data_IF_633705410085
#
_entry.id   IF_633705410085
#
_cell.length_a   1.000
_cell.length_b   1.000
_cell.length_c   1.000
_cell.angle_alpha   90.00
_cell.angle_beta   90.00
_cell.angle_gamma   90.00
#
_symmetry.space_group_name_H-M   'P 1'
#
loop_
_entity.id
_entity.type
_entity.pdbx_description
1 polymer ?
#
# COMPACT_ATOMS: atom_id res chain seq x y z
N UNK A 1 10.40 -14.50 -0.71
CA UNK A 1 11.08 -12.60 -1.03
C UNK A 1 12.21 -12.62 -0.35
N UNK A 2 13.19 -12.68 -1.28
CA UNK A 2 14.78 -12.28 -1.06
C UNK A 2 15.02 -10.50 -0.34
N UNK A 3 14.92 -9.93 0.88
CA UNK A 3 14.56 -8.80 1.27
C UNK A 3 15.93 -8.94 2.59
N UNK A 4 17.03 -7.72 1.94
CA UNK A 4 17.36 -7.45 2.88
C UNK A 4 17.14 -6.54 4.61
N UNK A 5 18.09 -7.97 5.85
CA UNK A 5 17.70 -7.51 7.26
C UNK A 5 18.41 -6.16 7.43
N UNK A 6 19.50 -6.09 6.86
CA UNK A 6 20.25 -4.49 6.94
C UNK A 6 20.10 -3.79 6.01
N UNK A 7 20.03 -2.87 6.50
CA UNK A 7 20.12 -1.35 6.25
C UNK A 7 21.42 -1.38 4.85
N UNK A 8 20.94 -1.10 3.27
CA UNK A 8 21.89 -0.88 2.31
C UNK A 8 23.28 -0.19 2.97
N UNK A 9 22.98 0.91 3.46
CA UNK A 9 24.03 2.08 3.65
C UNK A 9 25.00 1.29 5.03
N UNK A 10 24.88 0.28 5.83
CA UNK A 10 25.24 -0.40 6.59
C UNK A 10 25.88 -1.91 6.51
N UNK A 11 26.21 -1.82 4.64
CA UNK A 11 27.10 -3.15 4.91
C UNK A 11 28.35 -2.79 4.26
N UNK A 12 28.99 -3.47 4.83
CA UNK A 12 30.17 -3.18 4.67
C UNK A 12 30.92 -3.40 3.01
N UNK A 13 30.23 -4.68 2.81
CA UNK A 13 30.63 -5.30 1.63
C UNK A 13 29.85 -5.00 0.53
N UNK A 14 29.26 -3.65 -0.03
CA UNK A 14 28.21 -3.43 -0.81
C UNK A 14 28.83 -3.69 -2.14
N UNK A 15 27.84 -4.35 -2.89
CA UNK A 15 28.29 -4.42 -4.20
C UNK A 15 27.16 -4.13 -5.72
N UNK A 16 27.26 -3.08 -6.02
CA UNK A 16 25.93 -2.81 -6.76
C UNK A 16 25.47 -3.60 -7.77
N UNK A 17 24.87 -3.72 -7.98
CA UNK A 17 23.96 -5.09 -9.04
C UNK A 17 23.64 -4.63 -10.52
N UNK A 18 23.37 -3.12 -10.30
CA UNK A 18 23.21 -2.44 -11.80
C UNK A 18 23.44 -0.87 -11.25
N UNK A 19 23.01 0.26 -12.45
CA UNK A 19 23.66 1.02 -12.52
C UNK A 19 22.04 2.07 -11.71
N UNK A 20 22.38 2.67 -10.77
CA UNK A 20 21.46 3.85 -9.92
C UNK A 20 20.94 4.67 -11.15
N UNK A 21 21.05 5.44 -11.88
CA UNK A 21 20.95 6.07 -13.51
C UNK A 21 19.53 5.47 -14.34
N UNK A 22 18.40 5.86 -14.39
CA UNK A 22 17.37 5.71 -15.24
C UNK A 22 17.99 5.37 -16.53
N UNK A 23 18.47 6.29 -16.70
CA UNK A 23 18.83 6.78 -18.36
C UNK A 23 19.79 5.86 -19.04
N UNK A 24 20.62 4.84 -18.02
CA UNK A 24 21.90 3.68 -18.31
C UNK A 24 21.52 2.46 -18.83
N UNK A 25 21.13 1.60 -19.71
CA UNK A 25 20.88 0.21 -20.45
C UNK A 25 21.39 -0.64 -19.19
N UNK A 26 21.93 -0.25 -18.33
CA UNK A 26 22.54 -1.60 -16.80
C UNK A 26 21.43 -0.98 -15.96
N UNK A 27 20.75 0.04 -15.96
CA UNK A 27 19.64 0.26 -14.88
C UNK A 27 18.96 -0.84 -14.80
N UNK A 28 18.31 -1.70 -15.86
CA UNK A 28 17.27 -2.48 -15.72
C UNK A 28 17.81 -3.91 -16.13
N UNK A 29 19.19 -4.16 -16.20
CA UNK A 29 20.08 -5.41 -16.07
C UNK A 29 19.49 -6.43 -14.84
N UNK A 30 18.95 -7.32 -14.55
CA UNK A 30 18.40 -8.29 -13.48
C UNK A 30 19.58 -9.48 -13.47
N UNK A 31 20.34 -9.78 -14.94
CA UNK A 31 21.63 -10.32 -14.70
C UNK A 31 23.37 -10.24 -13.91
N UNK A 32 23.55 -11.12 -13.46
CA UNK A 32 25.10 -11.22 -12.67
C UNK A 32 25.81 -10.95 -14.23
N UNK A 33 26.87 -9.97 -13.81
CA UNK A 33 27.62 -9.02 -14.43
C UNK A 33 27.42 -7.58 -14.65
N UNK A 34 27.18 -7.26 -14.17
CA UNK A 34 26.82 -5.78 -14.01
C UNK A 34 28.27 -4.90 -13.83
N UNK A 35 29.09 -4.14 -14.56
CA UNK A 35 30.09 -3.58 -14.58
C UNK A 35 30.51 -2.42 -14.51
N UNK A 36 31.10 -2.34 -13.09
CA UNK A 36 31.68 -0.93 -12.18
C UNK A 36 32.75 -1.16 -12.17
N UNK A 37 33.42 0.06 -11.85
CA UNK A 37 34.62 0.21 -10.79
C UNK A 37 34.65 1.21 -9.33
N UNK A 38 35.53 0.75 -8.36
CA UNK A 38 35.88 1.59 -7.18
C UNK A 38 36.44 2.96 -8.04
N UNK A 39 35.79 3.78 -8.04
CA UNK A 39 36.58 4.95 -8.39
C UNK A 39 37.12 5.69 -7.71
N UNK A 40 36.49 6.19 -5.79
CA UNK A 40 37.28 6.74 -5.15
C UNK A 40 37.10 6.80 -3.66
N UNK A 41 37.28 6.73 -2.44
CA UNK A 41 36.96 6.82 -1.20
C UNK A 41 37.32 8.06 -0.78
N UNK A 42 36.61 8.82 0.26
CA UNK A 42 36.63 9.53 0.96
C UNK A 42 35.76 9.61 2.24
N UNK A 43 36.15 10.57 3.18
CA UNK A 43 35.27 10.38 4.81
C UNK A 43 34.11 11.89 4.44
N UNK A 44 33.35 11.08 4.61
CA UNK A 44 31.64 12.28 4.62
C UNK A 44 32.06 12.67 6.00
N UNK A 45 31.08 14.11 5.97
CA UNK A 45 31.06 14.98 7.10
C UNK A 45 30.84 14.52 8.55
N UNK A 46 30.56 13.48 8.44
CA UNK A 46 30.57 12.35 10.23
C UNK A 46 31.36 11.53 9.91
N UNK A 47 32.57 11.20 9.51
CA UNK A 47 34.13 11.01 9.50
C UNK A 47 33.53 9.49 8.91
N UNK A 48 32.32 8.78 8.39
CA UNK A 48 32.36 7.56 7.72
C UNK A 48 33.24 7.83 6.49
N UNK A 49 33.85 6.50 6.32
CA UNK A 49 34.27 6.22 4.96
C UNK A 49 33.43 5.88 3.82
N UNK A 50 33.48 6.82 2.39
CA UNK A 50 32.49 6.26 1.40
C UNK A 50 33.14 5.94 0.67
N UNK A 51 32.50 4.84 -0.67
CA UNK A 51 33.28 4.36 -1.65
C UNK A 51 32.29 4.79 -2.25
N UNK A 52 32.89 5.67 -3.58
CA UNK A 52 32.13 6.43 -4.94
C UNK A 52 32.64 5.21 -5.61
N UNK A 53 31.44 4.68 -6.56
CA UNK A 53 31.67 3.78 -7.70
C UNK A 53 31.24 4.05 -9.20
N UNK A 54 31.62 3.88 -9.99
CA UNK A 54 31.69 4.56 -11.54
C UNK A 54 31.23 3.48 -12.45
N UNK A 55 30.07 3.64 -12.81
CA UNK A 55 29.48 2.59 -14.02
C UNK A 55 30.48 2.46 -15.09
N UNK A 56 30.94 1.66 -15.85
CA UNK A 56 31.56 1.23 -16.85
C UNK A 56 31.06 1.65 -18.38
N UNK A 57 29.47 1.44 -18.64
CA UNK A 57 28.89 1.89 -19.27
C UNK A 57 28.53 3.59 -19.64
N UNK A 58 27.96 4.10 -18.62
CA UNK A 58 27.47 5.55 -18.71
C UNK A 58 28.54 6.32 -17.86
N UNK A 59 29.78 5.68 -17.36
CA UNK A 59 30.63 6.79 -16.60
C UNK A 59 30.05 7.62 -15.81
N UNK A 60 28.60 7.25 -15.30
CA UNK A 60 27.93 8.07 -13.92
C UNK A 60 28.87 7.53 -12.72
N UNK A 61 28.94 8.45 -12.13
CA UNK A 61 29.14 7.75 -10.28
C UNK A 61 28.56 8.15 -9.55
N UNK A 62 28.37 6.93 -8.67
CA UNK A 62 27.89 7.15 -7.38
C UNK A 62 28.25 6.45 -6.19
N UNK A 63 27.73 6.63 -4.74
CA UNK A 63 27.76 5.98 -3.91
C UNK A 63 26.45 4.93 -3.32
N UNK A 64 27.08 4.43 -2.24
CA UNK A 64 26.22 3.21 -1.61
C UNK A 64 24.76 3.47 -1.23
N UNK A 65 24.74 4.76 -0.88
CA UNK A 65 23.75 5.80 -0.24
C UNK A 65 22.50 5.81 -1.64
N UNK A 66 23.07 5.60 -3.00
CA UNK A 66 22.17 5.71 -4.37
C UNK A 66 21.10 4.67 -3.67
N UNK A 67 21.32 3.54 -3.12
CA UNK A 67 20.35 2.14 -3.08
C UNK A 67 19.53 2.49 -1.55
N UNK A 68 19.94 3.33 -0.80
CA UNK A 68 19.33 3.28 0.85
C UNK A 68 17.71 4.43 0.45
N UNK A 69 17.06 3.80 1.29
CA UNK A 69 15.96 4.42 1.33
C UNK A 69 15.72 5.89 1.83
N UNK A 70 17.22 6.40 2.17
CA UNK A 70 17.04 7.64 3.15
C UNK A 70 17.49 8.21 1.59
N UNK A 71 17.81 8.25 0.32
CA UNK A 71 18.93 8.48 -0.49
C UNK A 71 18.71 10.61 -0.43
N UNK A 72 19.52 10.73 -0.92
CA UNK A 72 18.91 12.53 -0.69
C UNK A 72 18.09 13.43 0.50
N UNK A 73 17.51 12.14 1.44
CA UNK A 73 17.53 12.80 2.68
C UNK A 73 18.15 13.98 3.38
N UNK A 74 17.50 15.06 3.98
CA UNK A 74 18.42 15.83 4.60
C UNK A 74 18.28 15.52 6.44
N UNK A 75 17.45 14.77 6.70
CA UNK A 75 17.48 14.41 8.07
C UNK A 75 16.69 12.63 8.08
N UNK A 76 17.32 11.97 7.40
CA UNK A 76 17.44 10.34 7.23
C UNK A 76 16.96 9.57 8.83
N UNK A 77 17.46 10.21 10.05
CA UNK A 77 16.81 10.02 11.52
C UNK A 77 15.25 9.94 11.61
N UNK A 78 14.83 10.70 11.08
CA UNK A 78 13.68 10.80 10.84
C UNK A 78 12.55 9.88 10.38
N UNK A 79 13.09 9.19 9.18
CA UNK A 79 12.57 8.19 8.82
C UNK A 79 11.55 6.84 9.06
N UNK A 80 12.51 6.29 10.47
CA UNK A 80 11.59 5.54 11.02
C UNK A 80 10.67 5.80 12.05
N UNK A 81 10.99 6.61 12.87
CA UNK A 81 10.25 7.50 13.83
C UNK A 81 8.83 7.60 13.17
N UNK A 82 9.18 8.35 11.97
CA UNK A 82 7.77 9.06 11.29
C UNK A 82 7.04 7.79 10.33
N UNK A 83 7.56 6.48 9.52
CA UNK A 83 7.25 5.18 9.31
C UNK A 83 5.88 5.00 10.70
N UNK A 84 6.90 5.16 11.92
CA UNK A 84 6.05 4.25 13.20
C UNK A 84 4.56 5.34 13.41
N UNK A 85 4.72 6.20 14.00
CA UNK A 85 4.29 7.06 13.88
C UNK A 85 2.56 7.62 13.25
N UNK A 86 2.69 7.04 12.63
CA UNK A 86 1.82 7.15 11.03
C UNK A 86 1.07 6.84 11.77
N UNK A 87 1.77 4.83 12.00
CA UNK A 87 1.11 3.62 12.27
C UNK A 87 0.11 3.56 13.42
N UNK A 88 0.18 4.66 14.27
CA UNK A 88 0.10 4.87 15.29
C UNK A 88 -1.17 5.94 15.70
N UNK A 89 -1.66 6.06 14.25
CA UNK A 89 -3.03 7.16 14.28
C UNK A 89 -2.41 8.37 13.93
N UNK A 90 -1.03 9.26 14.24
CA UNK A 90 -0.76 10.44 14.64
C UNK A 90 -0.87 11.24 13.49
N UNK A 91 -1.52 12.68 13.44
CA UNK A 91 -1.37 13.44 12.25
C UNK A 91 -0.20 13.71 12.09
N UNK A 92 0.35 14.56 11.04
CA UNK A 92 1.21 14.78 10.73
C UNK A 92 1.75 16.27 11.52
N UNK A 93 1.05 17.47 11.89
CA UNK A 93 1.38 18.20 12.81
C UNK A 93 1.59 17.70 14.39
N UNK A 94 1.13 16.62 14.93
CA UNK A 94 1.60 16.00 15.92
C UNK A 94 2.80 15.26 15.96
N UNK A 95 2.91 14.47 14.76
CA UNK A 95 4.32 13.84 14.67
C UNK A 95 5.46 15.04 14.43
N UNK A 96 5.55 16.52 14.16
CA UNK A 96 6.35 17.41 13.87
C UNK A 96 6.47 18.02 14.74
N UNK A 97 5.68 18.14 16.17
CA UNK A 97 5.77 18.34 17.71
C UNK A 97 6.81 17.32 17.90
N UNK A 98 6.53 16.30 17.95
CA UNK A 98 6.96 15.23 18.66
C UNK A 98 8.17 14.96 18.51
N UNK A 99 8.87 15.36 17.46
CA UNK A 99 10.01 15.16 16.47
C UNK A 99 10.79 16.23 16.50
N UNK A 100 10.79 17.37 16.74
CA UNK A 100 11.32 18.78 16.93
C UNK A 100 11.31 19.49 15.30
N UNK A 101 10.17 19.31 14.12
CA UNK A 101 10.81 19.53 13.17
C UNK A 101 9.62 19.80 12.09
N UNK A 102 9.33 20.53 11.01
CA UNK A 102 8.36 20.95 10.33
C UNK A 102 7.38 19.99 9.95
N UNK A 103 6.13 20.33 9.91
CA UNK A 103 4.66 19.70 9.64
C UNK A 103 5.18 19.13 7.85
N UNK A 104 6.06 19.80 7.45
CA UNK A 104 5.81 20.19 5.58
C UNK A 104 7.01 18.71 5.66
N UNK A 105 8.28 18.53 6.33
CA UNK A 105 9.47 17.75 6.41
C UNK A 105 8.49 16.11 6.76
N UNK A 106 7.57 16.26 7.97
CA UNK A 106 6.82 14.91 8.07
C UNK A 106 5.94 14.75 6.65
N UNK A 107 5.34 15.40 6.29
CA UNK A 107 4.57 15.33 4.78
C UNK A 107 5.36 14.83 3.64
N UNK A 108 6.67 15.39 3.37
CA UNK A 108 7.84 14.49 2.58
C UNK A 108 7.74 13.40 3.03
N UNK A 109 8.36 13.35 3.90
CA UNK A 109 8.67 11.61 4.63
C UNK A 109 7.46 10.89 4.40
N UNK A 110 6.44 11.65 4.93
CA UNK A 110 5.03 10.34 4.41
C UNK A 110 5.10 10.27 3.13
N UNK A 111 4.97 11.13 2.08
CA UNK A 111 5.17 10.88 0.64
C UNK A 111 5.90 9.59 0.06
N UNK A 112 7.27 9.99 0.65
CA UNK A 112 8.37 9.02 0.40
C UNK A 112 7.85 7.34 0.90
N UNK A 113 7.56 7.45 2.17
CA UNK A 113 7.47 6.51 2.53
C UNK A 113 6.04 5.72 1.78
N UNK A 114 5.08 6.20 1.51
CA UNK A 114 4.11 5.90 0.84
C UNK A 114 4.55 5.11 -0.34
N UNK A 115 5.32 5.60 -1.53
CA UNK A 115 5.85 5.40 -2.48
C UNK A 115 6.30 3.97 -2.49
N UNK A 116 7.40 4.44 -1.88
CA UNK A 116 7.67 3.20 -0.93
C UNK A 116 7.43 1.69 -0.92
N UNK A 117 6.39 1.84 -0.05
CA UNK A 117 5.40 1.10 0.32
C UNK A 117 4.38 0.73 -0.99
N UNK A 118 4.12 1.07 -1.89
CA UNK A 118 3.61 1.06 -3.29
C UNK A 118 4.35 0.05 -4.14
N UNK A 119 5.73 0.88 -4.27
CA UNK A 119 6.88 -0.24 -4.30
C UNK A 119 6.92 -1.72 -4.30
N UNK A 120 6.81 -1.85 -2.69
CA UNK A 120 7.40 -3.16 -1.80
C UNK A 120 5.73 -4.22 -1.73
N UNK A 121 4.65 -3.36 -1.85
CA UNK A 121 3.95 -4.18 -2.18
C UNK A 121 3.21 -4.59 -3.27
N UNK A 122 3.76 -4.24 -4.34
CA UNK A 122 3.97 -4.59 -6.02
C UNK A 122 4.53 -5.98 -6.29
N UNK A 123 6.02 -5.56 -5.49
CA UNK A 123 6.74 -6.50 -5.35
C UNK A 123 6.73 -7.99 -4.59
N UNK A 124 5.89 -8.12 -3.92
CA UNK A 124 5.06 -8.99 -2.70
C UNK A 124 3.79 -9.26 -3.54
N UNK A 125 3.39 -8.49 -4.25
CA UNK A 125 2.47 -9.17 -4.91
C UNK A 125 2.54 -9.95 -6.36
N UNK A 126 3.72 -9.65 -7.13
CA UNK A 126 4.74 -10.20 -7.76
C UNK A 126 4.91 -11.78 -7.76
N UNK A 127 5.28 -11.83 -6.56
CA UNK A 127 5.83 -12.91 -6.12
C UNK A 127 5.01 -14.05 -5.59
N UNK A 128 3.46 -13.65 -5.65
CA UNK A 128 2.68 -14.83 -5.57
C UNK A 128 1.72 -14.88 -6.93
N UNK A 129 2.49 -14.08 -8.15
CA UNK A 129 1.67 -14.61 -9.20
C UNK A 129 1.35 -15.99 -9.48
N UNK A 130 0.73 -16.25 -9.92
CA UNK A 130 -0.20 -17.44 -10.31
C UNK A 130 -0.33 -18.68 -9.22
N UNK A 131 -0.71 -17.87 -7.88
CA UNK A 131 -0.25 -18.76 -6.73
C UNK A 131 -1.49 -18.48 -5.66
N UNK A 132 -2.44 -17.47 -6.11
CA UNK A 132 -3.60 -17.11 -5.36
C UNK A 132 -4.63 -18.61 -5.05
N UNK A 133 -4.74 -19.32 -4.17
CA UNK A 133 -5.46 -20.34 -4.24
C UNK A 133 -6.54 -20.18 -2.96
N UNK A 134 -6.52 -18.79 -2.52
CA UNK A 134 -7.48 -18.71 -1.40
C UNK A 134 -8.78 -17.76 -1.95
N UNK A 135 -9.73 -18.06 -1.21
CA UNK A 135 -11.01 -16.64 -1.30
C UNK A 135 -10.66 -15.59 -1.21
N UNK A 136 -10.88 -14.47 -1.78
CA UNK A 136 -10.84 -13.13 -1.73
C UNK A 136 -11.57 -11.91 -1.63
N UNK A 137 -11.97 -11.70 -0.08
CA UNK A 137 -12.50 -10.79 0.41
C UNK A 137 -12.64 -9.39 -0.08
N UNK A 138 -13.35 -8.74 -0.99
CA UNK A 138 -13.50 -7.56 -1.37
C UNK A 138 -14.87 -6.44 -0.85
N UNK A 139 -14.20 -5.64 -0.41
CA UNK A 139 -15.29 -4.30 -0.21
C UNK A 139 -14.69 -2.77 -0.78
N UNK A 140 -15.10 -2.03 -0.52
CA UNK A 140 -14.82 -0.60 -0.91
C UNK A 140 -14.73 0.09 0.63
N UNK A 141 -13.13 0.55 1.34
CA UNK A 141 -13.33 1.46 1.90
C UNK A 141 -13.59 2.75 2.00
N UNK A 142 -14.73 3.26 2.66
CA UNK A 142 -15.24 4.62 2.62
C UNK A 142 -14.12 5.67 2.88
N UNK A 143 -13.93 6.58 2.20
CA UNK A 143 -12.85 8.01 2.86
C UNK A 143 -13.96 9.39 2.15
N UNK A 144 -12.66 10.10 2.45
CA UNK A 144 -13.00 11.40 1.41
C UNK A 144 -11.42 12.60 1.10
N UNK A 145 -11.46 12.77 0.12
CA UNK A 145 -10.70 14.02 -0.65
C UNK A 145 -10.67 15.19 -0.07
N UNK A 146 -10.15 15.51 1.00
CA UNK A 146 -10.14 17.94 1.43
C UNK A 146 -11.68 17.65 2.31
N UNK A 147 -13.12 16.75 1.73
CA UNK A 147 -14.00 17.38 2.39
C UNK A 147 -14.98 16.65 1.97
N UNK A 148 -15.99 15.88 2.90
CA UNK A 148 -16.90 14.89 2.43
C UNK A 148 -17.76 14.78 1.49
N UNK A 149 -17.57 16.16 0.84
CA UNK A 149 -18.10 16.39 -0.33
C UNK A 149 -17.36 16.01 -1.51
N UNK A 150 -15.87 15.22 -1.17
CA UNK A 150 -15.53 14.24 -2.90
C UNK A 150 -15.22 13.05 -2.10
N UNK A 151 -16.46 12.12 -2.06
CA UNK A 151 -15.80 11.19 -1.46
C UNK A 151 -15.14 9.95 -2.61
N UNK A 152 -14.07 9.33 -2.21
CA UNK A 152 -13.47 8.08 -2.56
C UNK A 152 -13.44 6.85 -1.68
N UNK A 153 -14.47 5.43 -2.28
CA UNK A 153 -14.22 4.31 -2.15
C UNK A 153 -12.89 3.72 -2.29
N UNK A 154 -11.96 3.39 -1.59
CA UNK A 154 -11.41 2.42 -1.99
C UNK A 154 -10.63 0.86 -1.84
N UNK A 155 -11.77 0.62 -3.47
CA UNK A 155 -11.08 -0.98 -3.71
C UNK A 155 -10.43 -1.93 -2.79
N UNK A 156 -10.64 -2.92 -1.94
CA UNK A 156 -9.89 -3.12 -1.11
C UNK A 156 -9.80 -4.83 -1.61
N UNK A 157 -9.06 -5.59 -1.78
CA UNK A 157 -8.80 -7.03 -1.73
C UNK A 157 -7.52 -8.03 -0.73
N UNK A 158 -8.75 -8.52 0.16
CA UNK A 158 -7.51 -9.09 1.51
C UNK A 158 -7.85 -10.75 1.12
N UNK A 159 -7.15 -11.53 1.10
CA UNK A 159 -7.50 -13.16 1.04
C UNK A 159 -8.26 -13.68 2.61
N UNK A 160 -9.38 -14.42 2.85
CA UNK A 160 -9.99 -14.84 3.79
C UNK A 160 -9.50 -15.71 4.91
N UNK A 161 -8.26 -16.08 4.32
CA UNK A 161 -7.60 -17.05 5.37
C UNK A 161 -6.28 -16.66 5.82
N UNK A 162 -5.84 -15.72 4.80
CA UNK A 162 -4.13 -15.42 5.19
C UNK A 162 -4.44 -14.01 5.70
N UNK A 163 -5.11 -13.15 5.57
CA UNK A 163 -5.30 -12.02 6.11
C UNK A 163 -4.58 -11.07 5.09
N UNK A 164 -3.89 -11.69 4.09
CA UNK A 164 -3.44 -10.65 3.18
C UNK A 164 -3.94 -9.64 2.15
N UNK A 165 -3.38 -8.30 1.99
CA UNK A 165 -3.82 -7.54 1.51
C UNK A 165 -3.47 -7.23 -0.31
N UNK A 166 -3.93 -7.96 -0.77
CA UNK A 166 -4.03 -7.98 -2.55
C UNK A 166 -3.67 -6.95 -2.70
N UNK A 167 -4.84 -6.26 -3.36
CA UNK A 167 -5.08 -4.84 -4.13
C UNK A 167 -5.51 -3.54 -3.13
N UNK A 168 -5.55 -2.79 -3.56
CA UNK A 168 -6.01 -1.41 -3.02
C UNK A 168 -6.12 -0.52 -4.40
N UNK A 169 -7.59 0.07 -4.52
CA UNK A 169 -7.47 0.99 -5.97
C UNK A 169 -8.74 2.08 -5.76
N UNK A 170 -8.31 3.01 -5.85
CA UNK A 170 -9.19 4.40 -5.27
C UNK A 170 -10.19 3.93 -6.58
N UNK A 171 -11.39 4.55 -6.24
CA UNK A 171 -12.58 4.80 -6.69
C UNK A 171 -13.47 6.40 -5.98
N UNK A 172 -12.83 6.84 -6.96
CA UNK A 172 -13.34 8.34 -6.64
C UNK A 172 -15.00 8.38 -6.98
N UNK A 173 -16.11 8.91 -6.90
CA UNK A 173 -17.26 9.00 -6.97
C UNK A 173 -18.31 10.44 -6.49
N UNK A 174 -19.45 10.48 -7.16
CA UNK A 174 -20.00 11.83 -6.67
C UNK A 174 -20.53 11.43 -5.04
N UNK A 175 -21.11 12.22 -4.56
CA UNK A 175 -21.62 12.38 -3.08
C UNK A 175 -23.01 12.12 -3.37
N UNK A 176 -23.80 11.23 -3.33
CA UNK A 176 -24.99 10.42 -2.93
C UNK A 176 -25.92 11.66 -2.00
N UNK A 177 -27.21 11.51 -2.06
CA UNK A 177 -27.61 12.20 -0.81
C UNK A 177 -27.91 14.06 -0.89
N UNK A 178 -28.70 15.13 -0.27
CA UNK A 178 -29.32 16.12 0.11
C UNK A 178 -27.92 17.34 0.12
N UNK A 179 -27.47 18.22 -0.31
CA UNK A 179 -25.98 19.11 -0.40
C UNK A 179 -26.97 20.82 -0.02
N UNK A 180 -26.99 21.14 0.97
CA UNK A 180 -26.68 22.56 1.56
C UNK A 180 -26.56 23.41 -0.02
N UNK A 181 -26.91 24.63 0.03
CA UNK A 181 -26.44 25.65 -1.26
C UNK A 181 -24.80 25.95 -1.15
N UNK A 182 -24.74 26.02 0.22
CA UNK A 182 -22.73 26.40 0.66
C UNK A 182 -22.35 25.03 0.29
N UNK A 183 -22.65 23.97 -0.12
CA UNK A 183 -21.79 22.91 -0.18
C UNK A 183 -21.65 22.25 -1.68
N UNK A 184 -22.89 23.05 -2.31
CA UNK A 184 -23.15 23.39 -3.76
C UNK A 184 -22.20 23.80 -4.11
N UNK A 185 -22.13 25.32 -3.81
CA UNK A 185 -20.99 26.43 -4.49
C UNK A 185 -19.73 25.54 -4.45
N UNK A 186 -19.59 25.25 -2.86
CA UNK A 186 -18.19 24.69 -2.98
C UNK A 186 -17.39 23.74 -3.90
N UNK A 187 -18.33 22.50 -4.22
CA UNK A 187 -18.58 21.58 -5.00
C UNK A 187 -18.23 22.86 -6.91
N UNK A 188 -18.89 23.17 -7.05
CA UNK A 188 -18.70 23.84 -7.90
C UNK A 188 -17.39 24.67 -8.85
N UNK A 189 -16.69 24.96 -7.68
CA UNK A 189 -15.86 25.96 -7.53
C UNK A 189 -14.66 25.11 -7.84
N UNK A 190 -14.58 23.63 -7.80
CA UNK A 190 -13.66 22.62 -7.80
C UNK A 190 -13.56 22.34 -9.34
N UNK A 191 -12.24 22.00 -10.02
CA UNK A 191 -12.25 21.15 -11.23
C UNK A 191 -12.74 19.99 -10.81
N UNK A 192 -13.30 19.46 -11.75
CA UNK A 192 -13.65 18.30 -11.99
C UNK A 192 -12.54 16.96 -12.33
N UNK A 193 -12.79 16.30 -11.34
CA UNK A 193 -12.00 15.09 -11.01
C UNK A 193 -11.97 13.89 -12.48
N UNK A 194 -11.31 13.34 -13.04
CA UNK A 194 -11.17 12.25 -13.37
C UNK A 194 -11.97 11.55 -13.34
N UNK A 195 -12.67 10.94 -13.83
CA UNK A 195 -13.72 9.72 -13.35
C UNK A 195 -13.02 8.66 -14.09
N UNK A 196 -12.21 7.32 -13.12
CA UNK A 196 -11.40 6.53 -13.42
C UNK A 196 -12.44 4.97 -12.79
N UNK A 197 -14.07 5.76 -14.04
CA UNK A 197 -14.88 4.70 -13.46
C UNK A 197 -15.88 4.53 -12.11
N UNK A 198 -15.26 4.92 -10.78
CA UNK A 198 -16.25 4.54 -10.15
C UNK A 198 -15.45 3.20 -9.29
N UNK A 199 -16.75 2.60 -8.83
CA UNK A 199 -16.78 1.71 -8.03
C UNK A 199 -16.79 0.39 -9.16
N UNK A 200 -17.23 0.32 -10.43
CA UNK A 200 -17.05 -0.41 -11.57
C UNK A 200 -15.81 -0.67 -11.88
N UNK A 201 -15.16 0.48 -12.17
CA UNK A 201 -13.97 0.83 -12.67
C UNK A 201 -12.77 0.00 -11.73
N UNK A 202 -12.67 0.51 -10.51
CA UNK A 202 -12.22 -0.16 -9.31
C UNK A 202 -12.19 -1.47 -9.36
N UNK A 203 -13.42 -2.34 -9.13
CA UNK A 203 -13.56 -3.54 -9.27
C UNK A 203 -13.01 -4.05 -10.23
N UNK A 204 -13.24 -3.32 -11.73
CA UNK A 204 -12.53 -4.09 -12.53
C UNK A 204 -11.03 -4.46 -12.60
N UNK A 205 -10.54 -3.05 -12.11
CA UNK A 205 -8.85 -3.72 -12.40
C UNK A 205 -7.93 -4.23 -11.16
N UNK A 206 -9.07 -4.94 -9.87
CA UNK A 206 -8.79 -5.04 -9.07
C UNK A 206 -9.29 -6.41 -9.66
N UNK A 207 -10.59 -6.98 -10.16
CA UNK A 207 -10.12 -8.52 -10.64
C UNK A 207 -9.21 -9.21 -11.32
N UNK A 208 -8.89 -7.89 -12.45
CA UNK A 208 -7.80 -8.27 -13.32
C UNK A 208 -6.59 -8.47 -12.77
N UNK A 209 -6.02 -7.55 -11.97
CA UNK A 209 -4.87 -8.35 -10.85
C UNK A 209 -4.96 -9.10 -10.24
N UNK A 210 -6.00 -9.56 -9.51
CA UNK A 210 -5.87 -11.00 -8.87
C UNK A 210 -6.50 -12.28 -9.68
N UNK A 211 -7.09 -12.19 -10.80
CA UNK A 211 -6.55 -13.01 -11.95
C UNK A 211 -5.09 -13.43 -12.28
N UNK A 212 -4.19 -12.47 -12.63
CA UNK A 212 -3.17 -12.30 -12.49
C UNK A 212 -2.30 -13.17 -11.45
N UNK A 213 -2.76 -13.06 -10.26
CA UNK A 213 -2.30 -13.82 -9.06
C UNK A 213 -2.85 -15.12 -8.96
N UNK A 214 -4.01 -15.72 -9.32
CA UNK A 214 -4.79 -16.54 -9.53
C UNK A 214 -4.09 -17.58 -10.45
N UNK A 215 -3.03 -16.83 -11.64
CA UNK A 215 -2.76 -17.68 -12.83
C UNK A 215 -3.58 -17.88 -13.69
N UNK A 216 -2.88 -18.85 -15.19
CA UNK A 216 -3.86 -19.23 -16.16
C UNK A 216 -4.98 -20.24 -15.59
N UNK A 217 -6.31 -20.27 -15.98
CA UNK A 217 -6.82 -21.87 -16.22
C UNK A 217 -7.55 -21.70 -14.28
N UNK A 218 -6.90 -21.26 -13.30
CA UNK A 218 -7.38 -21.05 -12.11
C UNK A 218 -9.10 -19.88 -12.32
N UNK A 219 -9.63 -20.31 -11.14
CA UNK A 219 -11.26 -19.80 -10.59
C UNK A 219 -10.72 -19.01 -9.21
N UNK A 220 -11.49 -17.90 -9.60
CA UNK A 220 -11.09 -16.92 -9.08
C UNK A 220 -12.51 -16.44 -7.72
N UNK A 221 -12.39 -16.68 -6.70
CA UNK A 221 -13.55 -16.65 -5.74
C UNK A 221 -13.95 -15.44 -4.77
N UNK A 222 -14.53 -14.52 -5.62
CA UNK A 222 -14.89 -13.67 -4.76
C UNK A 222 -15.70 -13.64 -3.59
N UNK A 223 -15.36 -12.99 -2.22
CA UNK A 223 -16.79 -12.82 -0.97
C UNK A 223 -17.21 -10.86 -1.03
N UNK A 224 -18.23 -10.90 -1.72
CA UNK A 224 -18.38 -9.33 -1.42
C UNK A 224 -19.87 -9.13 -0.94
N UNK A 225 -19.81 -7.68 0.18
CA UNK A 225 -21.08 -7.51 0.58
C UNK A 225 -22.92 -7.57 -0.38
N UNK A 226 -22.76 -7.42 -2.00
CA UNK A 226 -23.43 -7.30 -2.71
C UNK A 226 -23.76 -6.13 -3.57
N UNK A 227 -22.80 -4.96 -3.76
CA UNK A 227 -23.09 -3.65 -3.91
C UNK A 227 -23.12 -3.85 -5.56
N UNK A 228 -24.48 -3.24 -5.68
CA UNK A 228 -24.31 -3.55 -7.53
C UNK A 228 -23.00 -3.68 -8.21
N UNK A 229 -22.42 -2.39 -8.22
CA UNK A 229 -21.50 -2.42 -9.16
C UNK A 229 -20.33 -2.98 -9.04
N UNK A 230 -20.29 -4.35 -8.29
CA UNK A 230 -19.55 -6.12 -8.19
C UNK A 230 -19.78 -6.62 -9.19
N UNK A 231 -21.09 -6.59 -8.96
CA UNK A 231 -22.06 -7.79 -10.14
C UNK A 231 -21.65 -7.11 -11.93
N UNK A 232 -21.75 -5.91 -11.91
CA UNK A 232 -21.60 -5.07 -13.20
C UNK A 232 -20.00 -5.44 -13.71
N UNK A 233 -19.11 -5.41 -12.82
CA UNK A 233 -17.77 -5.41 -13.05
C UNK A 233 -17.66 -6.96 -13.30
N UNK A 234 -17.89 -8.09 -12.70
CA UNK A 234 -17.88 -9.38 -13.06
C UNK A 234 -18.22 -9.46 -14.05
N UNK A 235 -19.72 -8.87 -14.72
CA UNK A 235 -20.41 -9.60 -15.85
C UNK A 235 -19.64 -8.76 -17.26
N UNK A 236 -19.30 -7.85 -16.97
CA UNK A 236 -18.44 -6.74 -18.03
C UNK A 236 -16.64 -7.33 -18.56
N UNK A 237 -16.40 -7.94 -17.08
CA UNK A 237 -15.07 -8.33 -17.09
C UNK A 237 -14.79 -9.60 -18.54
N UNK A 238 -13.53 -9.36 -19.32
CA UNK A 238 -13.70 -10.78 -20.01
C UNK A 238 -13.28 -11.84 -19.62
N UNK A 239 -12.99 -12.10 -18.77
CA UNK A 239 -12.33 -13.40 -18.33
C UNK A 239 -13.72 -13.65 -17.02
N UNK A 240 -14.87 -12.94 -17.43
CA UNK A 240 -16.57 -13.60 -16.04
C UNK A 240 -16.48 -14.78 -16.28
N UNK A 241 -16.05 -15.51 -17.05
CA UNK A 241 -16.34 -17.33 -16.39
C UNK A 241 -15.19 -17.84 -15.70
N UNK A 242 -14.09 -17.27 -15.18
CA UNK A 242 -13.31 -17.05 -13.89
C UNK A 242 -13.43 -16.86 -12.70
N UNK A 243 -15.00 -15.89 -12.84
CA UNK A 243 -14.90 -15.45 -11.66
C UNK A 243 -15.82 -15.42 -10.84
N UNK A 244 -16.01 -16.38 -9.32
CA UNK A 244 -17.28 -16.76 -8.70
C UNK A 244 -17.64 -14.99 -8.17
N UNK A 245 -18.29 -14.56 -7.94
CA UNK A 245 -18.90 -13.51 -6.95
C UNK A 245 -19.65 -14.43 -5.98
N UNK A 246 -19.54 -14.67 -5.02
CA UNK A 246 -20.54 -14.73 -3.82
C UNK A 246 -20.75 -13.83 -2.44
N UNK A 247 -22.39 -13.44 -2.84
CA UNK A 247 -22.68 -12.14 -1.97
C UNK A 247 -23.28 -12.51 -0.43
N UNK A 248 -22.56 -11.25 0.31
CA UNK A 248 -23.49 -11.41 1.53
C UNK A 248 -23.51 -10.27 2.12
N UNK A 249 -25.34 -9.93 1.89
CA UNK A 249 -25.84 -8.37 1.72
C UNK A 249 -25.77 -8.22 3.08
N UNK A 250 -25.65 -7.25 3.91
CA UNK A 250 -26.05 -6.76 4.73
C UNK A 250 -27.68 -7.00 5.11
N UNK A 251 -27.74 -7.56 6.26
CA UNK A 251 -28.99 -7.48 6.71
C UNK A 251 -29.65 -6.82 7.31
N UNK A 252 -30.66 -6.37 6.98
CA UNK A 252 -31.83 -5.36 7.77
C UNK A 252 -31.26 -5.48 9.67
N UNK A 253 -31.09 -3.96 9.91
CA UNK A 253 -30.82 -4.29 11.43
C UNK A 253 -32.20 -4.69 12.53
N UNK A 254 -32.18 -5.41 12.62
CA UNK A 254 -33.19 -5.23 13.97
C UNK A 254 -33.24 -4.60 15.29
N UNK A 255 -34.57 -4.58 15.96
CA UNK A 255 -34.33 -3.59 16.82
C UNK A 255 -33.49 -3.58 18.00
N UNK A 256 -33.26 -2.69 18.75
CA UNK A 256 -31.52 -2.14 19.27
C UNK A 256 -31.79 -3.44 20.40
N UNK A 257 -30.88 -4.61 20.10
CA UNK A 257 -31.32 -5.79 21.61
C UNK A 257 -31.42 -6.60 21.13
N UNK A 258 -32.15 -7.00 19.88
CA UNK A 258 -32.45 -8.54 19.28
C UNK A 258 -31.32 -9.16 19.43
N UNK A 259 -30.94 -10.23 19.38
CA UNK A 259 -30.17 -11.17 18.77
C UNK A 259 -29.96 -11.62 17.38
N UNK A 260 -28.63 -11.54 16.97
CA UNK A 260 -28.31 -11.41 15.54
C UNK A 260 -28.47 -12.88 15.03
N UNK A 261 -29.67 -12.22 13.58
CA UNK A 261 -30.02 -13.22 12.82
C UNK A 261 -28.80 -13.89 12.23
N UNK A 262 -29.24 -15.29 11.69
CA UNK A 262 -28.31 -16.43 10.93
C UNK A 262 -28.14 -15.79 9.61
N UNK A 263 -28.23 -14.89 9.21
CA UNK A 263 -27.52 -14.00 7.52
C UNK A 263 -26.71 -13.10 8.50
N UNK A 264 -26.75 -12.29 9.27
CA UNK A 264 -26.06 -11.75 10.02
C UNK A 264 -24.50 -11.96 10.49
N UNK A 265 -24.95 -13.34 11.47
CA UNK A 265 -23.64 -14.42 11.65
C UNK A 265 -22.88 -14.86 10.52
N UNK A 266 -23.33 -15.26 9.20
CA UNK A 266 -22.98 -15.58 7.97
C UNK A 266 -22.35 -14.47 7.50
N UNK A 267 -22.82 -13.69 7.39
CA UNK A 267 -22.12 -12.18 6.41
C UNK A 267 -20.70 -11.82 7.16
N UNK A 268 -21.29 -11.84 9.16
CA UNK A 268 -19.96 -11.13 9.59
C UNK A 268 -18.64 -12.73 9.15
N UNK A 269 -18.79 -13.68 9.39
CA UNK A 269 -17.79 -14.79 9.12
C UNK A 269 -16.83 -14.97 7.84
N UNK A 270 -17.85 -14.27 6.82
CA UNK A 270 -17.81 -14.18 4.97
C UNK A 270 -16.75 -12.93 4.85
N UNK A 271 -17.13 -11.73 6.06
CA UNK A 271 -16.85 -10.47 5.11
C UNK A 271 -15.88 -9.53 6.25
N UNK A 272 -15.12 -10.67 7.15
CA UNK A 272 -14.18 -10.46 8.12
C UNK A 272 -12.91 -9.79 8.61
N UNK A 273 -12.73 -10.67 7.04
CA UNK A 273 -11.28 -10.25 6.67
C UNK A 273 -11.00 -8.55 6.18
N UNK A 274 -11.92 -8.13 5.43
CA UNK A 274 -12.14 -6.79 5.21
C UNK A 274 -12.84 -6.19 6.02
N UNK A 275 -13.60 -6.26 6.95
CA UNK A 275 -14.00 -5.88 7.67
C UNK A 275 -13.29 -5.32 8.71
N UNK A 276 -11.96 -6.08 9.49
CA UNK A 276 -11.19 -6.05 10.41
C UNK A 276 -9.96 -5.16 9.37
N UNK A 277 -9.91 -5.20 7.86
CA UNK A 277 -8.64 -4.17 7.77
C UNK A 277 -9.21 -2.94 7.85
N UNK A 278 -10.63 -2.94 7.77
CA UNK A 278 -11.12 -1.36 7.51
C UNK A 278 -11.54 -0.96 8.79
N UNK A 279 -11.72 -1.35 9.82
CA UNK A 279 -11.37 -0.98 11.58
C UNK A 279 -10.57 -0.76 11.91
N UNK A 280 -9.11 -1.47 11.19
CA UNK A 280 -7.51 -1.17 11.39
C UNK A 280 -7.24 0.22 10.83
N UNK A 281 -7.43 0.06 9.51
CA UNK A 281 -7.15 1.58 8.72
C UNK A 281 -8.25 2.71 9.44
N UNK A 282 -9.21 3.15 10.17
CA UNK A 282 -9.92 3.94 10.61
C UNK A 282 -9.14 3.96 12.28
N UNK A 283 -9.03 2.51 12.60
CA UNK A 283 -7.82 3.09 13.90
C UNK A 283 -6.14 3.80 14.08
N UNK A 284 -5.35 3.10 13.02
CA UNK A 284 -4.24 3.30 12.91
C UNK A 284 -3.62 4.39 11.83
N UNK A 285 -4.93 5.13 11.03
CA UNK A 285 -4.37 5.84 10.07
C UNK A 285 -5.38 7.43 10.56
N UNK A 286 -4.74 8.76 10.96
CA UNK A 286 -5.36 9.98 11.85
C UNK A 286 -6.10 10.00 10.61
N UNK A 287 -5.84 10.49 9.38
CA UNK A 287 -6.61 11.16 7.98
C UNK A 287 -8.02 9.89 7.73
N UNK A 288 -8.18 8.88 8.29
CA UNK A 288 -9.40 8.04 7.85
C UNK A 288 -10.25 7.64 9.01
N UNK A 289 -10.26 8.25 10.28
CA UNK A 289 -11.21 8.35 11.39
C UNK A 289 -12.19 9.21 10.97
N UNK A 290 -13.26 8.51 11.31
CA UNK A 290 -14.51 9.11 10.93
C UNK A 290 -15.11 11.22 10.82
N UNK A 291 -14.60 10.86 11.91
CA UNK A 291 -14.53 12.41 12.11
C UNK A 291 -12.64 13.10 12.68
N UNK A 292 -12.31 13.20 11.20
CA UNK A 292 -10.97 13.83 11.61
C UNK A 292 -10.99 15.13 10.65
N UNK A 293 -9.95 16.04 11.81
CA UNK A 293 -9.15 17.46 10.77
C UNK A 293 -8.02 16.73 10.04
N UNK A 294 -7.63 15.73 9.98
CA UNK A 294 -6.32 15.40 9.60
C UNK A 294 -6.54 14.63 8.41
N UNK A 295 -7.71 15.01 7.66
CA UNK A 295 -8.05 14.30 6.59
C UNK A 295 -7.04 14.84 5.30
N UNK A 296 -6.68 13.99 4.04
CA UNK A 296 -6.09 13.29 2.91
C UNK A 296 -6.44 15.00 2.15
N UNK A 297 -5.65 15.34 1.18
CA UNK A 297 -5.92 16.74 0.94
C UNK A 297 -5.98 16.00 -0.99
N UNK A 298 -5.39 15.27 -0.98
CA UNK A 298 -5.01 15.03 -2.33
C UNK A 298 -4.80 13.04 -2.64
N UNK A 299 -5.56 12.41 -3.34
CA UNK A 299 -5.84 11.55 -4.00
C UNK A 299 -4.43 10.81 -3.51
N UNK A 300 -3.47 10.87 -4.07
CA UNK A 300 -2.46 10.34 -4.51
C UNK A 300 -1.45 10.27 -2.65
N UNK A 301 -2.08 11.19 -1.65
CA UNK A 301 -1.56 11.14 -0.77
C UNK A 301 -2.62 9.93 0.57
N UNK A 302 -3.75 9.63 -0.47
CA UNK A 302 -4.62 8.46 0.61
C UNK A 302 -4.07 7.32 0.30
N UNK A 303 -3.93 6.82 -1.10
CA UNK A 303 -3.40 5.89 -1.75
C UNK A 303 -2.07 5.42 -1.09
N UNK A 304 -0.86 6.82 -0.74
CA UNK A 304 0.42 6.15 -0.74
C UNK A 304 0.31 5.73 0.57
N UNK A 305 -1.05 6.36 1.77
CA UNK A 305 -0.86 6.12 3.48
C UNK A 305 -1.54 4.78 3.41
N UNK A 306 -2.27 4.61 2.39
CA UNK A 306 -2.98 3.03 2.38
C UNK A 306 -2.07 1.58 1.96
N UNK A 307 -1.20 2.37 1.12
CA UNK A 307 -0.18 1.44 0.87
C UNK A 307 0.88 1.21 1.94
N UNK A 308 1.02 2.39 2.65
CA UNK A 308 2.09 1.83 3.28
C UNK A 308 1.31 1.11 5.39
N UNK A 309 -0.01 1.34 5.24
CA UNK A 309 -0.64 0.54 6.16
C UNK A 309 -0.59 -0.80 5.80
N UNK A 310 -0.93 -0.95 3.89
CA UNK A 310 -1.03 -2.11 3.80
C UNK A 310 0.26 -2.83 4.25
N UNK A 311 1.42 -2.74 3.52
CA UNK A 311 2.74 -3.03 3.65
C UNK A 311 3.10 -3.26 5.29
N UNK A 312 2.55 -2.83 6.22
CA UNK A 312 2.35 -3.01 7.48
C UNK A 312 1.92 -3.65 8.25
N UNK A 313 0.72 -4.07 7.54
CA UNK A 313 -0.35 -4.84 8.23
C UNK A 313 0.21 -6.63 7.92
N UNK A 314 0.60 -6.57 6.14
CA UNK A 314 1.07 -7.76 5.75
C UNK A 314 2.19 -8.11 5.85
N UNK A 315 3.41 -7.21 6.48
CA UNK A 315 4.63 -7.78 6.98
C UNK A 315 4.82 -7.31 8.30
N UNK A 316 5.06 -6.38 8.87
CA UNK A 316 4.95 -6.36 10.03
C UNK A 316 4.05 -6.13 11.48
N UNK A 317 2.77 -6.30 11.06
CA UNK A 317 1.69 -6.14 12.16
C UNK A 317 1.40 -7.86 12.38
N UNK A 318 1.52 -8.32 13.89
CA UNK A 318 0.86 -9.84 13.84
C UNK A 318 -0.95 -9.54 13.98
N UNK A 319 -1.05 -10.63 13.42
CA UNK A 319 -2.34 -10.74 13.69
C UNK A 319 -3.08 -10.94 14.30
N UNK A 320 -2.88 -10.91 15.52
CA UNK A 320 -3.45 -11.34 16.93
C UNK A 320 -2.31 -10.10 17.94
N UNK A 321 -2.78 -9.20 18.70
CA UNK A 321 -2.30 -8.43 19.74
C UNK A 321 -2.98 -8.82 20.97
N UNK A 322 -3.54 -9.49 21.24
CA UNK A 322 -4.20 -10.97 22.75
C UNK A 322 -3.19 -12.20 22.91
N UNK A 323 -2.41 -12.77 21.53
CA UNK A 323 -2.18 -13.71 21.52
C UNK A 323 -0.37 -13.51 21.43
N UNK A 324 0.35 -14.28 22.13
CA UNK A 324 2.11 -14.21 21.62
C UNK A 324 2.41 -14.31 20.59
N UNK A 325 1.23 -15.23 19.60
CA UNK A 325 1.60 -15.31 17.64
C UNK A 325 1.42 -14.03 17.26
N UNK A 326 2.90 -13.99 16.42
CA UNK A 326 3.40 -13.20 15.98
C UNK A 326 3.18 -13.00 14.48
N UNK A 327 2.59 -14.46 14.31
CA UNK A 327 2.19 -14.61 12.74
C UNK A 327 1.36 -13.70 11.69
N UNK A 328 2.51 -12.75 10.96
CA UNK A 328 1.89 -12.10 10.34
C UNK A 328 1.07 -12.35 8.74
N UNK A 329 0.26 -12.01 7.92
CA UNK A 329 -0.58 -12.44 6.83
C UNK A 329 0.89 -12.68 5.59
N UNK A 330 1.93 -11.97 5.36
CA UNK A 330 3.20 -12.35 4.41
C UNK A 330 3.62 -13.80 4.89
N UNK A 331 3.66 -14.42 6.27
CA UNK A 331 4.03 -15.63 6.97
C UNK A 331 3.09 -16.25 6.92
N UNK A 332 1.86 -16.09 6.59
CA UNK A 332 0.69 -17.45 6.12
C UNK A 332 0.76 -17.63 4.84
N UNK A 333 1.09 -16.62 3.84
CA UNK A 333 1.29 -16.72 2.89
C UNK A 333 3.05 -17.76 2.29
N UNK A 334 3.74 -17.66 3.28
CA UNK A 334 4.91 -18.19 3.04
C UNK A 334 6.36 -16.96 2.41
N UNK A 335 5.56 -16.07 2.06
CA UNK A 335 6.13 -14.97 1.55
C UNK A 335 7.73 -14.40 2.78
N UNK A 336 7.76 -14.47 4.07
CA UNK A 336 8.45 -14.50 5.18
C UNK A 336 8.60 -15.99 6.06
N UNK A 337 9.43 -15.66 7.30
CA UNK A 337 9.29 -17.36 8.18
C UNK A 337 9.50 -15.89 8.98
N UNK A 338 9.48 -15.06 9.20
CA UNK A 338 9.47 -14.11 10.27
C UNK A 338 8.74 -12.68 10.00
N UNK A 339 8.19 -11.89 11.07
CA UNK A 339 7.70 -10.94 11.41
C UNK A 339 8.47 -9.59 10.69
N UNK A 340 8.49 -8.72 9.63
CA UNK A 340 9.47 -7.26 9.43
C UNK A 340 9.46 -6.36 10.08
N UNK A 341 10.29 -6.02 10.64
CA UNK A 341 10.45 -4.34 11.52
C UNK A 341 10.00 -3.41 10.41
N UNK A 342 9.68 -1.91 10.13
CA UNK A 342 10.13 -0.77 9.33
C UNK A 342 11.11 -0.69 8.76
N UNK A 343 11.92 -0.84 9.71
CA UNK A 343 13.99 -1.21 9.57
C UNK A 343 14.05 -1.76 8.43
N UNK A 344 13.62 -2.61 8.11
CA UNK A 344 13.56 -4.32 7.63
C UNK A 344 13.16 -3.70 6.34
N UNK A 345 11.76 -3.44 5.88
CA UNK A 345 10.78 -2.61 5.00
C UNK A 345 11.80 -1.22 4.22
N UNK A 346 12.46 -0.52 5.37
CA UNK A 346 13.20 0.35 4.59
C UNK A 346 14.66 0.14 4.41
N UNK A 347 15.20 -1.46 4.23
CA UNK A 347 16.05 -1.32 4.13
C UNK A 347 17.01 -1.19 2.80
N UNK A 348 16.35 -1.51 1.69
CA UNK A 348 17.08 -0.75 0.54
C UNK A 348 15.85 0.19 -0.35
N UNK A 349 16.36 0.70 -1.23
CA UNK A 349 15.55 1.80 -2.14
C UNK A 349 15.17 0.80 -3.21
N UNK A 350 13.82 1.09 -3.79
CA UNK A 350 12.72 0.28 -4.50
C UNK A 350 13.07 1.66 -6.14
N UNK A 351 13.26 0.97 -7.21
CA UNK A 351 13.07 2.45 -8.52
C UNK A 351 11.95 1.88 -8.89
N UNK A 352 11.34 2.22 -9.24
CA UNK A 352 9.77 2.12 -10.10
C UNK A 352 9.91 1.32 -11.38
N UNK A 353 10.95 1.69 -12.36
CA UNK A 353 11.07 0.96 -13.78
C UNK A 353 11.69 -0.07 -13.05
N UNK A 354 12.14 -0.69 -12.60
CA UNK A 354 12.48 -1.79 -11.82
C UNK A 354 11.53 -3.01 -11.35
N UNK A 355 10.29 -1.85 -10.70
CA UNK A 355 9.38 -2.96 -10.42
C UNK A 355 7.94 -3.09 -11.21
N UNK A 356 8.30 -2.57 -11.98
CA UNK A 356 6.71 -2.95 -13.68
C UNK A 356 5.93 -1.94 -13.44
N UNK A 357 5.94 -0.76 -12.53
CA UNK A 357 5.23 0.28 -12.57
C UNK A 357 5.95 1.49 -13.69
N UNK A 358 5.79 1.03 -14.87
CA UNK A 358 6.01 1.96 -16.16
C UNK A 358 4.59 2.99 -15.94
N UNK A 359 4.51 3.48 -15.44
CA UNK A 359 3.48 4.52 -15.12
C UNK A 359 3.08 5.80 -16.55
#
# INVERSE_FOLDING_TARGET
>A
MDWPRTPVERLQHFKPRFCPRRDCPEHLRTESGYRYQRHARYYNARGRLITRFRCLTCRSTFVQNAFAATYYMKRPELLLPVAALLQAGSAHAQIARALGCAASTVTRISARLGRHAILVHQLSTDEIEGLLGEPVVFDHFETFEFSQDLPIGVGTAVGRDSWFVYALDPAPHARTGRRSTTQQRRVASRPRRPHRGGYVGSTTRILGRLLDLAGRGQRLQILGDGHPAYDSAVTRHPERNRIRLNRFPNPARGPKGSPRSEAAIARDRAMFAVDLLHGLLRHSLAAHKRETIAFGRRLNAIVERLHLAAVWRNFVKGVSERRADRTTPAMRLGLTDEPWSFKRVLSRRLFPDRVGLSG
#
